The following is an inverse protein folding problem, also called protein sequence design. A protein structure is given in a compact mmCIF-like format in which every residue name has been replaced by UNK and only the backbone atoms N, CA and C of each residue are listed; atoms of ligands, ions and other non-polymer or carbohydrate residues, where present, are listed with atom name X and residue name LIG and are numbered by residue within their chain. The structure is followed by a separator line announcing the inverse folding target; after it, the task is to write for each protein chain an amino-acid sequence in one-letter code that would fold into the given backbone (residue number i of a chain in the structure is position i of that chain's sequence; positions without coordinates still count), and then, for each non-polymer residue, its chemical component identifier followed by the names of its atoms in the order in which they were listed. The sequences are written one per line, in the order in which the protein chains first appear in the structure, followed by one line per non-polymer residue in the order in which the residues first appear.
data_IF_336026394343
#
_entry.id   IF_336026394343
#
_cell.length_a   1.000
_cell.length_b   1.000
_cell.length_c   1.000
_cell.angle_alpha   90.00
_cell.angle_beta   90.00
_cell.angle_gamma   90.00
#
_symmetry.space_group_name_H-M   'P 1'
#
loop_
_entity.id
_entity.type
_entity.pdbx_description
1 polymer ?
#
# COMPACT_ATOMS: atom_id res chain seq x y z
N UNK A 1 5.06 5.15 -11.11
CA UNK A 1 5.26 3.72 -10.58
C UNK A 1 3.61 3.12 -10.58
N UNK A 2 3.41 1.77 -10.35
CA UNK A 2 1.84 1.55 -10.58
C UNK A 2 1.89 0.86 -9.15
N UNK A 3 0.50 1.04 -8.77
CA UNK A 3 0.31 0.90 -7.07
C UNK A 3 0.81 -0.56 -6.88
N UNK A 4 0.57 -1.78 -7.83
CA UNK A 4 0.69 -3.14 -7.01
C UNK A 4 2.36 -3.60 -7.62
N UNK A 5 2.98 -2.74 -8.16
CA UNK A 5 4.52 -2.68 -8.08
C UNK A 5 4.79 -2.47 -6.45
N UNK A 6 4.51 -0.78 -6.44
CA UNK A 6 4.74 -0.06 -5.21
C UNK A 6 4.90 -1.10 -3.53
N UNK A 7 3.27 -1.39 -3.42
CA UNK A 7 3.17 -2.53 -2.51
C UNK A 7 3.91 -3.39 -2.55
N UNK A 8 4.27 -4.08 -3.77
CA UNK A 8 5.44 -5.23 -3.49
C UNK A 8 6.74 -4.77 -2.96
N UNK A 9 7.55 -3.91 -3.63
CA UNK A 9 8.29 -3.26 -3.42
C UNK A 9 8.67 -2.72 -2.26
N UNK A 10 7.98 -2.31 -1.44
CA UNK A 10 7.91 -1.41 -0.13
C UNK A 10 7.45 -2.71 0.88
N UNK A 11 7.34 -3.94 0.13
CA UNK A 11 6.95 -5.35 1.47
C UNK A 11 5.59 -4.63 2.18
N UNK A 12 4.96 -4.16 1.70
CA UNK A 12 3.05 -4.01 1.91
C UNK A 12 2.78 -5.47 2.05
N UNK A 13 2.95 -5.77 0.78
CA UNK A 13 2.02 -6.92 0.36
C UNK A 13 3.80 -8.04 0.06
N UNK A 14 3.74 -9.22 0.38
CA UNK A 14 4.83 -10.02 -0.06
C UNK A 14 5.00 -10.68 -1.50
N UNK A 15 3.51 -10.93 -2.53
CA UNK A 15 3.47 -10.58 -3.54
C UNK A 15 2.88 -9.48 -4.56
N UNK A 16 3.28 -9.71 -5.77
CA UNK A 16 2.92 -8.36 -6.75
C UNK A 16 1.10 -8.87 -6.46
N UNK A 17 1.30 -9.93 -6.92
CA UNK A 17 0.06 -10.68 -7.29
C UNK A 17 -0.67 -10.90 -5.75
N UNK A 18 -0.41 -10.46 -4.92
CA UNK A 18 -1.41 -10.26 -3.76
C UNK A 18 -1.95 -9.21 -3.33
N UNK A 19 -1.19 -8.09 -3.90
CA UNK A 19 -1.60 -7.18 -3.58
C UNK A 19 -2.89 -6.75 -5.23
N UNK A 20 -2.25 -7.23 -6.10
CA UNK A 20 -3.46 -6.89 -7.31
C UNK A 20 -4.87 -7.03 -7.04
N UNK A 21 -5.13 -8.29 -6.09
CA UNK A 21 -5.75 -8.88 -6.02
C UNK A 21 -7.18 -8.35 -4.32
N UNK A 22 -5.88 -7.78 -3.58
CA UNK A 22 -6.78 -6.77 -2.54
C UNK A 22 -6.89 -5.68 -3.08
N UNK A 23 -6.33 -5.13 -3.82
CA UNK A 23 -7.00 -3.81 -4.66
C UNK A 23 -7.88 -4.27 -5.25
N UNK A 24 -7.64 -5.34 -6.57
CA UNK A 24 -9.27 -5.39 -7.49
C UNK A 24 -10.59 -5.72 -6.38
N UNK A 25 -10.41 -6.38 -5.15
CA UNK A 25 -11.46 -6.15 -4.17
C UNK A 25 -11.53 -5.41 -3.47
N UNK A 26 -11.12 -4.08 -4.04
CA UNK A 26 -11.79 -2.88 -3.24
C UNK A 26 -11.42 -2.19 -1.87
N UNK A 27 -9.89 -3.56 -1.29
CA UNK A 27 -9.71 -3.27 -0.27
C UNK A 27 -8.29 -1.98 0.19
N UNK A 28 -7.92 -1.41 -1.07
CA UNK A 28 -7.45 -0.74 -1.03
C UNK A 28 -7.61 1.09 -1.69
N UNK A 29 -7.07 1.62 -1.01
CA UNK A 29 -7.90 3.44 -1.58
C UNK A 29 -6.42 3.92 -1.32
N UNK A 30 -6.82 4.83 -2.84
CA UNK A 30 -5.35 5.99 -3.53
C UNK A 30 -5.78 7.13 -2.79
N UNK A 31 -5.57 8.18 -2.10
CA UNK A 31 -6.00 9.40 -2.09
C UNK A 31 -7.56 9.33 -1.60
N UNK A 32 -8.11 8.47 -0.74
CA UNK A 32 -9.27 7.95 -0.14
C UNK A 32 -10.57 7.58 -1.62
N UNK A 33 -10.01 7.33 -2.22
CA UNK A 33 -10.75 6.38 -3.81
C UNK A 33 -10.20 5.06 -3.43
N UNK A 34 -11.16 4.43 -4.59
CA UNK A 34 -10.98 3.04 -4.52
C UNK A 34 -9.65 2.64 -5.75
N UNK A 35 -9.18 2.07 -5.97
CA UNK A 35 -7.74 2.25 -6.62
C UNK A 35 -8.01 1.12 -7.63
N UNK A 36 -6.90 1.05 -8.92
CA UNK A 36 -6.68 0.24 -9.67
C UNK A 36 -5.07 -0.39 -9.72
N UNK A 37 -4.82 -1.98 -9.57
CA UNK A 37 -3.53 -1.93 -9.94
C UNK A 37 -2.51 -1.58 -10.58
N UNK A 38 -3.15 -0.85 -11.48
CA UNK A 38 -2.72 0.67 -12.64
C UNK A 38 -2.54 1.62 -12.51
N UNK A 39 -3.24 2.09 -11.10
CA UNK A 39 -2.99 3.48 -10.81
C UNK A 39 -1.53 4.06 -10.39
N UNK A 40 -0.88 4.78 -10.92
CA UNK A 40 -0.18 5.67 -10.28
C UNK A 40 0.47 6.41 -9.03
N UNK A 41 1.40 5.84 -8.45
CA UNK A 41 1.09 6.43 -7.45
C UNK A 41 2.62 6.96 -7.08
N UNK A 42 2.73 7.96 -6.58
CA UNK A 42 3.99 9.83 -6.17
C UNK A 42 3.93 9.48 -5.08
N UNK A 43 5.42 10.42 -4.79
CA UNK A 43 5.54 10.71 -2.94
C UNK A 43 4.45 11.41 -2.40
N UNK A 44 4.09 11.26 -1.47
CA UNK A 44 3.04 12.16 -0.85
C UNK A 44 1.58 11.71 -0.80
N UNK A 45 1.83 10.53 -1.71
CA UNK A 45 0.08 9.97 -1.79
C UNK A 45 -0.46 8.93 -0.63
N UNK A 46 -1.49 9.15 -0.47
CA UNK A 46 -2.14 8.61 0.62
C UNK A 46 -2.52 6.97 0.50
N UNK A 47 -2.26 5.61 1.00
CA UNK A 47 -2.69 4.35 0.49
C UNK A 47 -3.11 3.84 1.59
N UNK A 48 -4.69 3.90 1.65
CA UNK A 48 -5.36 2.55 2.75
C UNK A 48 -5.32 1.55 3.15
N UNK A 49 -5.15 0.50 3.41
CA UNK A 49 -5.28 -0.92 3.50
C UNK A 49 -6.69 -1.54 4.25
N UNK A 50 -7.53 -1.65 3.50
CA UNK A 50 -8.78 -2.42 4.49
C UNK A 50 -8.37 -4.10 4.56
N UNK A 51 -8.05 -4.37 6.00
CA UNK A 51 -8.55 -5.95 6.07
C UNK A 51 -9.71 -5.80 6.57
N UNK A 52 -9.99 -7.15 7.59
CA UNK A 52 -10.92 -7.57 8.17
C UNK A 52 -10.72 -7.39 9.60
N UNK A 53 -9.63 -7.23 10.03
CA UNK A 53 -9.31 -6.68 11.37
C UNK A 53 -9.02 -4.96 11.65
N UNK A 54 -8.48 -4.32 10.46
CA UNK A 54 -8.18 -3.06 11.03
C UNK A 54 -7.66 -2.33 9.30
N UNK A 55 -8.01 -1.06 9.54
CA UNK A 55 -6.87 0.00 8.49
C UNK A 55 -6.43 0.42 8.57
N UNK A 56 -5.29 0.16 7.63
CA UNK A 56 -3.86 0.94 7.85
C UNK A 56 -4.05 2.02 6.90
N UNK A 57 -3.88 3.51 6.72
CA UNK A 57 -2.82 4.37 6.16
C UNK A 57 -1.51 4.74 5.86
N UNK A 58 -0.83 4.27 5.12
CA UNK A 58 0.85 4.45 4.48
C UNK A 58 0.58 6.12 3.76
N UNK A 59 1.73 6.89 3.78
CA UNK A 59 1.97 7.76 3.37
C UNK A 59 3.17 7.11 2.03
N UNK A 60 3.58 7.91 1.60
CA UNK A 60 4.52 7.52 0.66
C UNK A 60 5.81 8.29 0.40
N UNK A 61 7.00 8.16 1.27
CA UNK A 61 7.91 8.52 1.04
C UNK A 61 8.87 8.78 0.12
N UNK A 62 9.41 7.57 -0.39
CA UNK A 62 9.97 7.60 -1.49
C UNK A 62 9.44 5.99 -2.44
N UNK A 63 9.62 6.55 -3.75
CA UNK A 63 9.39 5.59 -4.80
C UNK A 63 10.86 4.78 -5.46
N UNK A 64 11.29 3.87 -5.07
CA UNK A 64 12.69 2.82 -5.24
C UNK A 64 11.71 1.66 -5.99
N UNK A 65 12.90 1.34 -7.14
CA UNK A 65 12.37 0.59 -8.16
C UNK A 65 13.61 -0.55 -8.37
N UNK A 66 14.77 -0.50 -7.88
CA UNK A 66 15.50 -1.42 -8.01
C UNK A 66 16.70 -1.99 -6.69
N UNK A 67 16.78 -3.14 -6.55
CA UNK A 67 17.73 -3.13 -5.33
C UNK A 67 17.18 -2.86 -4.28
N UNK A 68 15.85 -3.24 -4.00
CA UNK A 68 15.62 -2.36 -2.52
C UNK A 68 15.42 -3.44 -1.16
N UNK A 69 16.51 -3.59 -0.25
CA UNK A 69 16.55 -4.09 0.86
C UNK A 69 15.24 -3.99 1.93
N UNK A 70 15.38 -4.71 2.62
CA UNK A 70 14.22 -5.01 3.77
C UNK A 70 13.72 -3.75 4.25
N UNK A 71 15.21 -3.30 4.54
CA UNK A 71 15.39 -2.02 5.81
C UNK A 71 15.02 -1.01 4.46
N UNK A 72 15.24 -0.32 3.17
CA UNK A 72 15.17 0.37 2.36
C UNK A 72 13.44 0.58 2.09
N UNK A 73 12.86 -0.57 1.87
CA UNK A 73 12.02 -1.10 1.55
C UNK A 73 10.93 -0.12 3.12
N UNK A 74 11.25 -0.33 4.15
CA UNK A 74 10.39 0.50 5.31
C UNK A 74 10.81 1.73 5.51
N UNK A 75 11.56 2.45 4.42
CA UNK A 75 11.81 3.72 4.28
C UNK A 75 10.94 3.82 3.05
N UNK A 76 10.60 3.43 2.54
CA UNK A 76 9.66 4.23 1.15
C UNK A 76 8.34 4.19 2.15
N UNK A 77 7.80 4.22 3.33
CA UNK A 77 6.76 4.42 3.76
C UNK A 77 6.55 5.02 4.93
N UNK A 78 5.37 5.66 5.88
CA UNK A 78 5.23 5.70 6.94
C UNK A 78 3.95 5.73 7.30
N UNK A 79 3.43 4.87 8.42
CA UNK A 79 2.27 4.97 8.73
C UNK A 79 1.80 5.59 9.54
N UNK A 80 0.70 6.51 8.84
CA UNK A 80 0.00 8.13 9.74
C UNK A 80 -0.91 7.17 9.65
N UNK A 81 -1.96 6.30 10.25
CA UNK A 81 -3.00 6.10 10.95
C UNK A 81 -3.46 4.30 10.87
N UNK A 82 -3.82 3.99 11.79
CA UNK A 82 -3.93 2.39 12.04
C UNK A 82 -5.16 2.48 13.15
N UNK A 83 -6.22 1.87 12.60
CA UNK A 83 -7.62 1.63 12.81
C UNK A 83 -8.05 0.22 13.45
N UNK A 84 -8.27 0.05 14.59
CA UNK A 84 -8.46 -1.69 14.71
C UNK A 84 -10.23 -1.55 14.34
N UNK A 85 -10.74 -2.67 13.60
CA UNK A 85 -11.98 -2.92 13.37
C UNK A 85 -12.91 -3.75 14.50
N UNK A 86 -13.37 -2.97 14.97
CA UNK A 86 -14.22 -4.32 15.94
C UNK A 86 -15.34 -5.07 15.13
N UNK A 87 -15.11 -5.87 15.18
CA UNK A 87 -15.55 -7.14 14.26
C UNK A 87 -16.79 -8.25 15.84
N UNK A 88 -17.59 -7.05 16.17
CA UNK A 88 -18.45 -8.65 16.94
C UNK A 88 -19.87 -8.39 15.78
#
# INVERSE_FOLDING_TARGET
MRLDKYLKTALIFKTRSGGEKNIENGGVLLNGKIAKPASQVKEGDLITIRTLEKETTYKILLLLEKNVSRQMAREMYEIVNETKLDLI
#
